data_IF_894258082742
#
_entry.id   IF_894258082742
#
_cell.length_a   1.000
_cell.length_b   1.000
_cell.length_c   1.000
_cell.angle_alpha   90.00
_cell.angle_beta   90.00
_cell.angle_gamma   90.00
#
_symmetry.space_group_name_H-M   'P 1'
#
loop_
_entity.id
_entity.type
_entity.pdbx_description
1 polymer ?
#
# COMPACT_ATOMS: atom_id res chain seq x y z
N UNK A 1 -12.45 33.02 8.52
CA UNK A 1 -12.57 31.27 9.49
C UNK A 1 -13.97 30.46 8.55
N UNK A 2 -14.09 29.71 8.02
CA UNK A 2 -14.87 28.68 7.09
C UNK A 2 -15.20 27.56 8.38
N UNK A 3 -15.92 27.42 8.99
CA UNK A 3 -17.20 26.19 9.89
C UNK A 3 -17.11 25.24 9.02
N UNK A 4 -16.21 24.23 9.85
CA UNK A 4 -15.84 22.29 9.80
C UNK A 4 -17.57 21.91 9.11
N UNK A 5 -17.93 21.60 8.40
CA UNK A 5 -18.85 20.91 8.17
C UNK A 5 -18.68 19.47 8.34
N UNK A 6 -18.95 18.84 9.77
CA UNK A 6 -18.15 17.53 9.91
C UNK A 6 -19.15 16.55 8.58
N UNK A 7 -18.81 15.62 7.82
CA UNK A 7 -19.83 14.96 7.19
C UNK A 7 -19.85 13.71 7.77
N UNK A 8 -20.77 13.34 8.69
CA UNK A 8 -21.27 11.81 9.42
C UNK A 8 -21.90 11.01 8.18
N UNK A 9 -20.88 10.10 8.13
CA UNK A 9 -21.52 9.11 6.92
C UNK A 9 -22.65 8.34 7.82
N UNK A 10 -23.79 8.28 7.75
CA UNK A 10 -25.10 7.20 8.50
C UNK A 10 -25.02 6.10 7.58
N UNK A 11 -24.46 4.65 7.48
CA UNK A 11 -25.19 3.84 7.02
C UNK A 11 -26.03 2.95 8.26
N UNK A 12 -27.68 2.98 7.64
CA UNK A 12 -28.45 2.23 8.25
C UNK A 12 -28.93 1.32 7.13
N UNK A 13 -28.54 -0.25 7.97
CA UNK A 13 -29.26 -1.08 7.71
C UNK A 13 -29.73 -1.81 8.80
N UNK A 14 -30.56 -2.22 9.15
CA UNK A 14 -31.10 -2.91 10.26
C UNK A 14 -30.60 -4.45 10.16
N UNK A 15 -29.44 -4.46 10.87
CA UNK A 15 -29.12 -5.93 11.95
C UNK A 15 -28.19 -5.90 12.77
N UNK A 16 -28.19 -6.56 13.96
CA UNK A 16 -27.90 -6.26 15.34
C UNK A 16 -26.72 -6.93 15.51
N UNK A 17 -25.19 -6.26 14.64
CA UNK A 17 -24.38 -6.22 15.19
C UNK A 17 -23.12 -5.13 15.20
N UNK A 18 -22.48 -4.43 16.64
CA UNK A 18 -22.53 -3.01 16.69
C UNK A 18 -21.66 -2.97 15.63
N UNK A 19 -21.76 -2.13 14.79
CA UNK A 19 -20.49 -1.26 13.84
C UNK A 19 -19.50 -0.91 14.97
N UNK A 20 -18.22 -1.64 14.19
CA UNK A 20 -16.64 -1.15 14.01
C UNK A 20 -16.81 0.49 14.05
N UNK A 21 -16.95 1.24 14.73
CA UNK A 21 -16.88 2.48 13.92
C UNK A 21 -15.08 3.20 14.46
N UNK A 22 -14.63 2.70 13.36
CA UNK A 22 -13.27 2.98 13.69
C UNK A 22 -13.17 4.75 13.62
N UNK A 23 -13.58 5.41 14.58
CA UNK A 23 -13.24 6.87 14.17
C UNK A 23 -11.77 7.68 13.70
N UNK A 24 -12.03 7.37 12.23
CA UNK A 24 -10.79 8.09 11.53
C UNK A 24 -10.15 9.10 12.31
N UNK A 25 -9.11 9.33 12.59
CA UNK A 25 -9.12 11.10 13.24
C UNK A 25 -9.31 11.70 11.93
N UNK A 26 -9.41 13.38 12.13
CA UNK A 26 -9.58 14.21 11.79
C UNK A 26 -8.84 14.98 9.96
N UNK A 27 -7.96 13.32 9.48
CA UNK A 27 -6.82 13.64 8.17
C UNK A 27 -7.71 13.33 7.59
N UNK A 28 -7.46 14.09 6.29
CA UNK A 28 -7.88 13.92 4.87
C UNK A 28 -7.26 11.92 4.73
N UNK A 29 -8.51 11.63 4.81
CA UNK A 29 -8.42 10.06 4.14
C UNK A 29 -8.48 9.71 2.74
N UNK A 30 -7.86 9.24 1.97
CA UNK A 30 -8.00 8.37 0.62
C UNK A 30 -8.35 7.31 0.46
N UNK A 31 -9.46 6.37 0.21
CA UNK A 31 -9.97 5.06 0.45
C UNK A 31 -10.10 5.30 -0.99
N UNK A 32 -9.19 3.72 -1.40
CA UNK A 32 -8.99 3.34 -2.87
C UNK A 32 -9.52 1.93 -2.86
N UNK A 33 -11.37 1.57 -3.62
CA UNK A 33 -11.83 0.59 -2.92
C UNK A 33 -11.99 0.10 -4.76
N UNK A 34 -11.88 -1.13 -5.19
CA UNK A 34 -12.00 -1.76 -6.48
C UNK A 34 -13.48 -1.88 -7.19
N UNK A 35 -14.35 -1.71 -6.20
CA UNK A 35 -15.77 -2.03 -5.70
C UNK A 35 -16.75 -0.48 -5.64
N UNK A 36 -16.19 0.72 -5.44
CA UNK A 36 -16.28 2.13 -5.52
C UNK A 36 -18.12 2.03 -5.08
N UNK A 37 -18.56 2.39 -3.83
CA UNK A 37 -19.93 2.51 -3.98
C UNK A 37 -19.75 3.90 -2.69
N UNK A 38 -20.41 4.54 -3.84
CA UNK A 38 -20.57 6.14 -2.81
C UNK A 38 -19.52 7.37 -2.84
N UNK A 39 -18.37 6.71 -1.97
CA UNK A 39 -17.56 7.58 -1.26
C UNK A 39 -16.05 7.43 -1.57
N UNK A 40 -15.79 6.13 -2.07
CA UNK A 40 -14.46 5.71 -2.31
C UNK A 40 -14.08 5.94 -4.04
N UNK A 41 -12.71 5.85 -3.54
CA UNK A 41 -12.27 5.99 -5.47
C UNK A 41 -11.10 4.68 -5.72
N UNK A 42 -11.77 4.63 -7.18
CA UNK A 42 -11.16 3.90 -7.83
C UNK A 42 -10.04 3.84 -8.17
N UNK A 43 -9.19 2.73 -8.54
CA UNK A 43 -7.80 2.80 -8.69
C UNK A 43 -7.54 3.52 -9.98
N UNK A 44 -8.71 3.50 -11.20
CA UNK A 44 -8.17 4.27 -12.27
C UNK A 44 -8.79 5.48 -12.18
N UNK A 45 -9.60 6.43 -11.18
CA UNK A 45 -9.62 7.26 -10.69
C UNK A 45 -8.30 7.58 -9.67
N UNK A 46 -7.95 7.06 -8.81
CA UNK A 46 -6.67 7.54 -8.09
C UNK A 46 -5.54 7.42 -8.98
N UNK A 47 -4.90 6.46 -10.08
CA UNK A 47 -3.69 6.81 -10.90
C UNK A 47 -4.35 8.42 -12.41
N UNK A 48 -5.28 8.30 -12.18
CA UNK A 48 -5.31 9.84 -12.84
C UNK A 48 -5.83 10.70 -12.41
N UNK A 49 -5.69 11.05 -11.23
CA UNK A 49 -6.41 12.03 -10.35
C UNK A 49 -4.76 13.16 -9.69
N UNK A 50 -4.02 11.86 -9.27
CA UNK A 50 -2.93 11.77 -8.44
C UNK A 50 -2.04 11.65 -9.11
N UNK A 51 -0.35 12.00 -8.69
CA UNK A 51 0.55 11.63 -8.68
C UNK A 51 2.40 11.72 -8.18
N UNK A 52 3.28 10.73 -8.18
CA UNK A 52 4.79 11.27 -7.54
C UNK A 52 5.13 12.07 -8.87
N UNK A 53 6.07 13.11 -8.45
CA UNK A 53 7.01 14.05 -9.08
C UNK A 53 7.82 13.14 -8.68
N UNK A 54 9.10 13.41 -9.26
CA UNK A 54 10.39 13.00 -9.85
C UNK A 54 11.38 12.64 -7.98
N UNK A 55 10.56 13.69 -7.16
CA UNK A 55 11.74 13.82 -5.66
C UNK A 55 10.69 13.12 -4.65
N UNK A 56 9.85 12.20 -5.64
CA UNK A 56 8.59 11.43 -4.43
C UNK A 56 7.54 12.43 -3.30
N UNK A 57 7.39 13.27 -4.06
CA UNK A 57 6.30 14.51 -3.72
C UNK A 57 5.21 13.67 -4.33
N UNK A 58 4.00 13.30 -3.70
CA UNK A 58 2.76 13.44 -4.05
C UNK A 58 1.79 14.46 -3.75
N UNK A 59 0.99 14.56 -5.56
CA UNK A 59 0.09 15.91 -6.43
C UNK A 59 -0.83 15.31 -6.81
N UNK A 60 -1.82 16.06 -7.08
CA UNK A 60 -2.94 15.94 -7.77
C UNK A 60 -2.93 17.03 -9.26
N UNK A 61 -3.25 16.31 -10.01
CA UNK A 61 -3.30 16.90 -11.11
C UNK A 61 -3.35 18.19 -11.42
N UNK A 62 -4.88 18.96 -10.61
CA UNK A 62 -5.28 20.16 -10.31
C UNK A 62 -5.36 20.76 -9.39
N UNK A 63 -4.44 20.39 -8.08
CA UNK A 63 -4.73 21.20 -7.04
C UNK A 63 -3.19 21.51 -6.62
N UNK A 64 -2.86 22.71 -5.87
CA UNK A 64 -1.34 23.41 -5.46
C UNK A 64 -1.34 23.24 -4.52
N UNK A 65 -2.11 22.66 -3.29
CA UNK A 65 -2.72 22.46 -2.19
C UNK A 65 -3.19 20.86 -1.95
N UNK A 66 -2.49 19.70 -1.67
CA UNK A 66 -2.54 18.53 -1.30
C UNK A 66 -2.31 18.98 0.16
N UNK A 67 -3.52 18.88 1.10
CA UNK A 67 -3.69 18.84 2.38
C UNK A 67 -1.86 18.60 3.09
N UNK A 68 -1.36 19.18 4.21
CA UNK A 68 0.05 18.79 4.84
C UNK A 68 -0.27 17.30 5.20
N UNK A 69 -1.34 16.68 5.58
CA UNK A 69 -1.34 15.13 6.17
C UNK A 69 -2.72 14.17 5.82
N UNK A 70 -2.23 13.46 5.15
CA UNK A 70 -3.25 12.40 4.96
C UNK A 70 -2.87 11.06 4.99
N UNK A 71 -3.73 9.72 5.14
CA UNK A 71 -3.72 8.66 4.79
C UNK A 71 -4.24 7.96 3.80
N UNK A 72 -3.49 7.10 3.43
CA UNK A 72 -4.00 6.82 1.95
C UNK A 72 -4.12 4.91 2.56
N UNK A 73 -5.76 4.41 2.24
CA UNK A 73 -6.05 3.56 2.60
C UNK A 73 -6.60 2.89 1.24
N UNK A 74 -5.91 1.71 1.25
CA UNK A 74 -6.71 0.21 0.42
C UNK A 74 -6.89 -0.91 0.72
N UNK A 75 -8.39 -1.29 0.14
CA UNK A 75 -8.99 -2.40 0.31
C UNK A 75 -8.78 -3.07 -0.29
N UNK A 76 -8.58 -4.67 0.60
CA UNK A 76 -8.23 -6.32 -0.40
C UNK A 76 -9.69 -6.77 0.04
N UNK A 77 -9.56 -7.75 -0.81
CA UNK A 77 -10.92 -8.19 -1.01
C UNK A 77 -9.96 -10.15 -1.55
N UNK A 78 -10.60 -10.80 -0.39
CA UNK A 78 -10.55 -12.33 -0.28
C UNK A 78 -11.77 -12.67 -0.94
N UNK A 79 -12.46 -13.23 -1.77
CA UNK A 79 -13.45 -14.44 -2.10
C UNK A 79 -14.78 -12.64 -1.78
N UNK A 80 -14.58 -12.43 -2.15
CA UNK A 80 -15.77 -10.64 -2.58
C UNK A 80 -15.80 -10.19 -1.01
N UNK A 81 -14.80 -10.48 -0.07
CA UNK A 81 -14.98 -10.21 1.41
C UNK A 81 -14.28 -9.10 1.37
N UNK A 82 -14.44 -7.96 2.15
CA UNK A 82 -13.45 -7.15 2.45
C UNK A 82 -12.54 -7.22 4.05
N UNK A 83 -11.38 -7.57 3.78
CA UNK A 83 -10.50 -8.20 4.26
C UNK A 83 -9.53 -7.36 4.72
N UNK A 84 -8.29 -6.78 4.14
CA UNK A 84 -7.48 -5.96 4.59
C UNK A 84 -7.25 -4.90 3.83
N UNK A 85 -6.59 -4.23 5.11
CA UNK A 85 -6.46 -2.61 4.73
C UNK A 85 -5.36 -2.50 4.78
N UNK A 86 -4.36 -2.11 3.57
CA UNK A 86 -3.28 -1.24 3.53
C UNK A 86 -3.83 -0.06 4.12
N UNK A 87 -2.63 0.60 4.66
CA UNK A 87 -2.37 2.04 5.12
C UNK A 87 -0.87 2.87 4.89
N UNK A 88 -0.70 3.68 4.41
CA UNK A 88 0.61 4.73 4.72
C UNK A 88 0.01 6.03 5.00
N UNK A 89 0.68 7.04 5.78
CA UNK A 89 0.82 8.29 6.04
C UNK A 89 1.42 8.80 5.14
N UNK A 90 0.93 10.46 4.48
CA UNK A 90 1.94 11.29 4.04
C UNK A 90 1.85 12.44 4.71
N UNK A 91 3.21 13.20 5.02
CA UNK A 91 3.63 14.09 5.52
C UNK A 91 4.32 14.91 4.53
N UNK A 92 3.21 16.04 4.33
CA UNK A 92 4.31 17.45 3.37
C UNK A 92 4.07 17.02 2.12
N UNK A 93 3.43 15.79 1.75
CA UNK A 93 3.63 14.92 -0.10
C UNK A 93 4.24 13.91 0.15
N UNK A 94 4.89 13.64 1.48
CA UNK A 94 5.97 12.19 0.95
C UNK A 94 5.56 11.09 2.20
N UNK A 95 5.60 10.37 1.95
CA UNK A 95 5.18 9.23 2.36
C UNK A 95 6.47 8.60 3.50
N UNK A 96 5.48 8.58 4.82
CA UNK A 96 5.97 8.62 6.24
C UNK A 96 5.89 7.64 6.86
N UNK A 97 6.95 7.20 8.06
CA UNK A 97 6.73 6.65 8.87
C UNK A 97 5.96 4.90 8.39
N UNK A 98 4.87 3.85 8.94
CA UNK A 98 5.04 2.79 8.86
C UNK A 98 3.93 2.51 7.88
N UNK A 99 4.31 1.87 6.50
CA UNK A 99 2.81 1.46 5.48
C UNK A 99 2.91 -0.14 5.73
N UNK A 100 1.27 -0.25 6.33
CA UNK A 100 1.18 -1.54 7.07
C UNK A 100 0.08 -2.21 6.09
N UNK A 101 0.12 -3.46 6.13
CA UNK A 101 -1.22 -4.82 5.73
C UNK A 101 -1.85 -4.91 6.59
N UNK A 102 -3.26 -4.80 6.69
CA UNK A 102 -4.02 -5.06 8.11
C UNK A 102 -3.68 -4.49 9.21
N UNK A 103 -3.72 -3.23 9.53
CA UNK A 103 -3.06 -2.37 10.70
C UNK A 103 -3.16 -2.93 12.00
N UNK A 104 -4.32 -3.62 12.34
CA UNK A 104 -4.61 -4.19 14.35
C UNK A 104 -3.70 -5.40 13.74
N UNK A 105 -3.49 -5.86 12.90
CA UNK A 105 -2.83 -7.32 13.12
C UNK A 105 -1.64 -7.25 11.77
N UNK A 106 -0.35 -6.50 11.87
CA UNK A 106 0.00 -6.51 10.51
C UNK A 106 0.86 -7.53 10.02
N UNK A 107 0.48 -8.00 8.68
CA UNK A 107 0.93 -8.87 7.73
C UNK A 107 2.50 -8.07 7.01
N UNK A 108 2.88 -6.92 6.80
CA UNK A 108 3.42 -6.21 6.36
C UNK A 108 3.76 -4.99 6.68
N UNK A 109 5.00 -4.66 6.88
CA UNK A 109 5.60 -3.32 8.04
C UNK A 109 6.80 -2.62 6.58
N UNK A 110 6.53 -1.85 5.99
CA UNK A 110 7.38 -1.22 5.42
C UNK A 110 7.51 0.40 6.42
N UNK A 111 8.82 0.93 6.59
CA UNK A 111 9.61 1.88 6.88
C UNK A 111 9.71 2.52 5.60
N UNK A 112 8.99 4.11 5.70
CA UNK A 112 9.43 5.01 5.04
C UNK A 112 9.81 6.20 5.49
N UNK A 113 10.55 7.61 4.94
CA UNK A 113 11.34 8.58 5.07
C UNK A 113 11.36 9.09 4.08
N UNK A 114 10.84 10.34 3.74
CA UNK A 114 10.72 11.25 3.06
C UNK A 114 10.57 10.24 1.36
N UNK A 115 8.88 9.84 1.42
CA UNK A 115 8.74 9.01 0.41
C UNK A 115 10.04 7.75 0.18
N UNK A 116 11.02 7.44 0.44
CA UNK A 116 11.86 6.33 0.58
C UNK A 116 11.80 5.38 1.37
N UNK A 117 12.12 3.88 1.28
CA UNK A 117 11.85 3.01 1.76
C UNK A 117 13.25 3.06 2.94
N UNK A 118 13.41 2.88 3.89
CA UNK A 118 14.65 3.98 4.88
C UNK A 118 14.50 2.90 5.78
N UNK A 119 14.25 1.89 6.13
CA UNK A 119 14.47 1.28 7.64
C UNK A 119 13.80 -0.45 7.44
N UNK A 120 13.14 -0.58 8.64
CA UNK A 120 12.42 -2.06 8.37
C UNK A 120 11.61 -2.12 7.80
N UNK A 121 11.83 -3.87 7.34
CA UNK A 121 10.67 -4.23 6.21
C UNK A 121 10.80 -5.76 7.13
N UNK A 122 9.46 -6.19 7.26
CA UNK A 122 9.10 -7.22 8.41
C UNK A 122 7.62 -7.85 7.72
N UNK A 123 7.83 -9.17 7.14
CA UNK A 123 6.57 -9.94 6.52
C UNK A 123 6.05 -11.01 8.08
N UNK A 124 4.75 -11.06 8.17
CA UNK A 124 4.07 -11.56 9.20
C UNK A 124 3.56 -12.98 8.77
N UNK A 125 3.16 -14.33 9.31
CA UNK A 125 2.06 -14.46 9.20
C UNK A 125 0.98 -14.32 10.01
N UNK A 126 -0.24 -15.15 9.40
CA UNK A 126 -1.66 -14.93 10.27
C UNK A 126 -1.59 -15.28 11.58
N UNK A 127 -0.58 -16.03 11.68
CA UNK A 127 -0.60 -16.15 13.42
C UNK A 127 0.87 -15.40 14.31
N UNK A 128 1.08 -14.36 13.65
CA UNK A 128 2.15 -13.34 14.06
C UNK A 128 3.76 -13.67 13.80
N UNK A 129 3.94 -15.16 13.38
CA UNK A 129 5.42 -15.62 13.38
C UNK A 129 5.50 -14.49 12.03
N UNK A 130 7.35 -14.17 12.50
CA UNK A 130 8.15 -13.40 11.70
C UNK A 130 8.51 -14.07 10.31
N UNK A 131 8.12 -14.04 9.16
CA UNK A 131 8.63 -14.85 8.04
C UNK A 131 9.67 -14.38 6.76
N UNK A 132 10.20 -12.93 7.58
CA UNK A 132 11.21 -12.37 6.75
C UNK A 132 11.26 -10.76 7.87
N UNK A 133 12.59 -10.61 8.07
CA UNK A 133 12.49 -9.35 8.47
C UNK A 133 14.20 -8.78 7.45
N UNK A 134 14.24 -8.00 6.75
CA UNK A 134 15.07 -6.77 6.46
C UNK A 134 15.12 -5.23 6.74
N UNK A 135 16.36 -5.03 6.27
CA UNK A 135 16.27 -3.53 6.60
C UNK A 135 16.90 -2.93 4.76
N UNK A 136 15.88 -1.78 4.63
CA UNK A 136 16.25 -1.12 3.17
C UNK A 136 16.74 0.24 3.22
N UNK A 137 17.80 0.36 2.64
CA UNK A 137 18.47 1.77 3.06
C UNK A 137 18.00 2.82 1.32
N UNK A 138 17.96 3.70 1.78
CA UNK A 138 17.72 4.49 0.69
C UNK A 138 17.18 3.97 -0.73
N UNK A 139 15.78 2.82 -0.32
CA UNK A 139 15.12 2.15 -1.47
C UNK A 139 16.09 1.05 -2.32
N UNK A 140 17.41 0.55 -1.35
CA UNK A 140 18.25 -1.01 -1.60
C UNK A 140 17.90 -1.48 -0.93
N UNK A 141 17.33 -2.77 -0.92
CA UNK A 141 17.39 -3.92 -0.25
C UNK A 141 16.99 -5.15 -0.88
N UNK A 142 16.68 -5.89 -0.41
CA UNK A 142 16.46 -7.48 -1.01
C UNK A 142 15.09 -7.65 -0.64
N UNK A 143 13.99 -7.94 -1.65
CA UNK A 143 12.59 -8.15 -1.05
C UNK A 143 12.22 -9.74 -0.77
N UNK A 144 11.35 -10.55 0.01
CA UNK A 144 10.25 -11.28 -0.13
C UNK A 144 8.96 -10.99 0.47
N UNK A 145 7.93 -11.73 -0.34
CA UNK A 145 6.77 -11.24 0.21
C UNK A 145 6.48 -12.83 0.16
N UNK A 146 5.44 -12.93 0.79
CA UNK A 146 4.66 -14.29 1.54
C UNK A 146 3.06 -14.57 0.92
N UNK A 147 2.58 -15.66 0.67
CA UNK A 147 1.21 -16.13 0.84
C UNK A 147 1.28 -15.90 2.74
N UNK A 148 0.82 -15.01 3.00
CA UNK A 148 0.99 -14.75 4.65
C UNK A 148 0.32 -16.25 5.56
N UNK A 149 -0.83 -16.67 4.94
CA UNK A 149 -1.62 -17.79 5.41
C UNK A 149 -0.95 -19.02 5.57
N UNK A 150 0.11 -19.26 4.40
CA UNK A 150 0.58 -20.42 4.27
C UNK A 150 2.26 -21.09 4.79
N UNK A 151 2.62 -19.62 4.83
CA UNK A 151 4.10 -19.20 4.97
C UNK A 151 4.67 -19.30 3.76
N UNK A 152 4.59 -19.38 3.12
CA UNK A 152 5.35 -19.75 1.67
C UNK A 152 5.50 -18.74 1.02
N UNK A 153 6.70 -18.76 0.71
CA UNK A 153 7.44 -17.25 -0.33
C UNK A 153 6.43 -17.21 -1.41
N UNK A 154 6.20 -15.72 -2.14
CA UNK A 154 5.21 -15.89 -3.20
C UNK A 154 6.38 -14.79 -4.40
N UNK A 155 6.79 -14.15 -4.04
CA UNK A 155 8.22 -13.41 -4.83
C UNK A 155 9.32 -13.08 -4.01
N UNK A 156 10.31 -13.01 -4.59
CA UNK A 156 11.65 -12.29 -4.10
C UNK A 156 12.27 -11.95 -5.19
N UNK A 157 13.28 -10.93 -4.93
CA UNK A 157 14.22 -10.52 -5.54
C UNK A 157 15.12 -9.26 -5.01
N UNK A 158 16.28 -8.53 -5.94
CA UNK A 158 16.87 -7.55 -5.55
C UNK A 158 15.76 -5.81 -5.98
N UNK A 159 15.76 -4.91 -4.94
CA UNK A 159 15.01 -3.85 -5.28
C UNK A 159 16.33 -2.91 -5.21
N UNK A 160 16.47 -2.20 -6.39
CA UNK A 160 17.65 -0.52 -6.17
C UNK A 160 16.80 0.39 -6.71
N UNK A 161 16.92 1.40 -6.09
CA UNK A 161 16.25 2.70 -6.08
C UNK A 161 15.08 2.57 -5.58
N UNK A 162 14.25 1.83 -5.56
CA UNK A 162 12.86 0.96 -4.92
C UNK A 162 12.38 -0.06 -5.93
N UNK A 163 13.13 0.04 -7.14
CA UNK A 163 12.94 -0.44 -8.36
C UNK A 163 13.06 -2.12 -8.32
N UNK A 164 12.17 -2.98 -9.14
CA UNK A 164 12.80 -4.20 -8.82
C UNK A 164 13.72 -4.40 -10.24
N UNK A 165 15.15 -4.89 -9.48
CA UNK A 165 16.29 -5.04 -10.59
C UNK A 165 16.78 -6.44 -10.27
N UNK A 166 17.09 -6.87 -11.48
CA UNK A 166 17.72 -8.06 -12.00
C UNK A 166 17.08 -9.25 -12.22
N UNK A 167 17.22 -10.44 -11.90
CA UNK A 167 16.02 -12.11 -11.32
C UNK A 167 15.68 -11.38 -10.77
N UNK A 168 13.98 -11.81 -10.67
CA UNK A 168 12.97 -11.95 -9.92
C UNK A 168 12.16 -13.36 -10.18
N UNK A 169 12.28 -14.06 -8.90
CA UNK A 169 11.34 -14.96 -9.25
C UNK A 169 10.30 -15.10 -8.05
N UNK A 170 8.99 -15.98 -8.89
CA UNK A 170 7.12 -15.99 -8.62
C UNK A 170 7.09 -16.89 -8.57
N UNK A 171 6.78 -17.61 -7.31
CA UNK A 171 5.83 -18.57 -6.82
C UNK A 171 4.76 -18.90 -6.34
N UNK A 172 4.34 -19.92 -7.08
CA UNK A 172 2.59 -20.34 -6.56
C UNK A 172 2.39 -20.44 -5.16
N UNK A 173 0.78 -20.94 -4.70
CA UNK A 173 0.69 -21.38 -3.14
C UNK A 173 1.10 -22.42 -3.18
N UNK A 174 2.05 -23.82 -3.65
CA UNK A 174 2.10 -24.63 -3.35
C UNK A 174 3.73 -24.11 -3.01
N UNK A 175 4.34 -22.82 -3.07
CA UNK A 175 5.82 -22.69 -2.89
C UNK A 175 6.69 -23.31 -4.14
N UNK A 176 6.32 -23.70 -5.17
CA UNK A 176 7.24 -24.04 -7.06
C UNK A 176 7.38 -22.62 -7.64
N UNK A 177 8.24 -22.44 -8.31
CA UNK A 177 8.65 -21.69 -9.00
C UNK A 177 7.61 -21.33 -10.32
N UNK A 178 6.73 -20.32 -10.19
CA UNK A 178 5.73 -20.33 -10.92
C UNK A 178 6.64 -19.52 -12.34
N UNK A 179 7.36 -18.34 -12.29
CA UNK A 179 8.13 -17.82 -13.34
C UNK A 179 9.01 -17.24 -12.84
N UNK A 180 10.20 -16.82 -13.41
CA UNK A 180 11.36 -15.81 -13.16
C UNK A 180 11.54 -14.59 -14.57
N UNK A 181 11.50 -13.45 -14.20
CA UNK A 181 11.88 -12.61 -14.81
C UNK A 181 12.69 -11.70 -14.87
N UNK A 182 13.53 -11.01 -15.39
CA UNK A 182 14.90 -9.84 -15.05
C UNK A 182 14.51 -8.45 -15.95
N UNK A 183 14.49 -7.64 -14.29
CA UNK A 183 14.19 -6.69 -14.25
C UNK A 183 15.28 -5.60 -14.69
N UNK A 184 15.04 -4.66 -15.48
CA UNK A 184 16.38 -3.33 -15.30
C UNK A 184 15.00 -1.93 -14.48
N UNK A 185 16.18 -1.43 -14.47
CA UNK A 185 15.56 0.18 -13.99
C UNK A 185 14.97 0.67 -14.53
N UNK A 186 15.26 0.55 -15.85
CA UNK A 186 14.41 1.16 -17.07
C UNK A 186 12.77 0.68 -16.96
N UNK A 187 12.62 -0.47 -16.75
CA UNK A 187 11.37 -0.89 -16.68
C UNK A 187 10.20 -0.23 -15.58
N UNK A 188 11.18 0.69 -14.63
CA UNK A 188 10.24 1.35 -13.77
C UNK A 188 9.30 0.60 -12.82
N UNK A 189 9.16 -0.37 -12.51
CA UNK A 189 8.47 -1.12 -12.01
C UNK A 189 8.79 -0.91 -10.19
N UNK A 190 8.25 0.00 -10.04
CA UNK A 190 8.46 0.57 -8.34
C UNK A 190 7.02 -0.84 -7.12
N UNK A 191 8.06 -0.83 -6.37
CA UNK A 191 8.03 -1.58 -5.15
C UNK A 191 6.80 -0.98 -4.00
N UNK A 192 7.01 0.20 -3.93
CA UNK A 192 6.37 0.90 -3.00
C UNK A 192 4.96 0.81 -2.90
N UNK A 193 4.08 0.64 -1.89
CA UNK A 193 2.67 1.33 -1.88
C UNK A 193 2.48 2.76 -1.67
N UNK A 194 1.89 3.99 -2.38
CA UNK A 194 1.02 3.70 -3.47
C UNK A 194 1.54 3.74 -4.89
N UNK A 195 2.56 3.79 -5.25
CA UNK A 195 3.79 4.33 -6.38
C UNK A 195 3.43 2.96 -7.20
N UNK A 196 3.11 1.60 -6.54
CA UNK A 196 3.13 0.36 -7.25
C UNK A 196 2.04 0.22 -8.41
N UNK A 197 1.10 1.30 -7.80
CA UNK A 197 -0.75 1.44 -8.64
C UNK A 197 -0.01 1.93 -10.33
N UNK A 198 0.41 2.77 -10.02
CA UNK A 198 1.09 3.60 -11.13
C UNK A 198 1.75 3.14 -12.37
N UNK A 199 1.94 1.52 -12.22
CA UNK A 199 2.77 1.06 -13.36
C UNK A 199 2.31 0.38 -14.13
N UNK A 200 2.42 0.97 -15.40
CA UNK A 200 2.31 0.07 -16.48
C UNK A 200 1.95 -1.46 -16.83
N UNK A 201 2.80 -2.19 -16.47
CA UNK A 201 3.21 -3.31 -16.76
C UNK A 201 2.75 -4.46 -15.81
N UNK A 202 3.07 -3.84 -14.32
CA UNK A 202 3.08 -4.50 -13.15
C UNK A 202 2.78 -3.92 -12.20
N UNK A 203 1.33 -3.66 -12.07
CA UNK A 203 0.63 -3.23 -10.73
C UNK A 203 0.89 -4.44 -9.16
N UNK A 204 0.96 -3.69 -8.16
CA UNK A 204 0.83 -4.57 -6.77
C UNK A 204 -0.68 -5.02 -6.58
N UNK A 205 -0.24 -6.17 -6.09
CA UNK A 205 -0.61 -7.39 -5.86
C UNK A 205 -1.49 -7.19 -4.47
#
# INVERSE_FOLDING_TARGET
MPKNKLLYLFFFTFCACKPIIYRLPPEYVIIIDRKATGYDISVDHFVRDYYFNSNGKFLRVNDTIVPSNYHIYKWFYIDNKRIELECIKIINGYLEGIYTINPDMPLKEIYYKKSKMAGKYIVYNTDRQILYRTYFTNGNGYWKDYYYKEGKIREEGKVVNHYKYGEWKYYNENGKIDSIKAYQLSDSIDVRFPHCLFNKNEPCY
#
